data_IF_223544637588
#
_entry.id   IF_223544637588
#
_cell.length_a   1.000
_cell.length_b   1.000
_cell.length_c   1.000
_cell.angle_alpha   90.00
_cell.angle_beta   90.00
_cell.angle_gamma   90.00
#
_symmetry.space_group_name_H-M   'P 1'
#
loop_
_entity.id
_entity.type
_entity.pdbx_description
1 polymer ?
#
# COMPACT_ATOMS: atom_id res chain seq x y z
N UNK A 1 -8.52 12.64 2.06
CA UNK A 1 -7.27 11.91 2.43
C UNK A 1 -6.53 10.71 1.39
N UNK A 2 -5.86 10.90 0.55
CA UNK A 2 -4.89 9.64 0.25
C UNK A 2 -3.78 9.47 1.19
N UNK A 3 -4.00 8.13 1.55
CA UNK A 3 -2.99 7.44 2.32
C UNK A 3 -2.12 6.38 1.79
N UNK A 4 -0.71 6.05 1.71
CA UNK A 4 -0.26 5.15 0.68
C UNK A 4 0.10 4.16 1.56
N UNK A 5 0.13 3.02 1.65
CA UNK A 5 0.45 1.66 2.20
C UNK A 5 1.75 1.21 1.60
N UNK A 6 2.75 1.48 2.16
CA UNK A 6 4.44 1.36 1.78
C UNK A 6 5.08 -0.20 2.19
N UNK A 7 5.72 -0.94 1.61
CA UNK A 7 6.62 -2.29 2.55
C UNK A 7 6.99 -3.09 1.37
N UNK A 8 7.28 -4.05 1.63
CA UNK A 8 8.12 -5.28 0.84
C UNK A 8 6.65 -6.34 0.91
N UNK A 9 6.44 -6.99 -0.03
CA UNK A 9 5.85 -7.90 -0.05
C UNK A 9 5.69 -9.29 1.19
N UNK A 10 4.34 -9.29 1.62
CA UNK A 10 4.35 -10.12 3.05
C UNK A 10 4.26 -9.41 4.04
N UNK A 11 4.68 -7.77 4.23
CA UNK A 11 5.11 -7.72 5.64
C UNK A 11 3.19 -6.77 6.70
N UNK A 12 2.21 -7.08 5.65
CA UNK A 12 1.09 -7.16 6.16
C UNK A 12 0.18 -5.85 5.87
N UNK A 13 0.45 -5.16 4.60
CA UNK A 13 -0.17 -3.73 4.06
C UNK A 13 -1.65 -4.22 3.52
N UNK A 14 -1.73 -5.10 3.43
CA UNK A 14 -3.21 -5.26 2.38
C UNK A 14 -4.07 -5.30 4.23
N UNK A 15 -4.03 -6.52 5.20
CA UNK A 15 -4.15 -6.51 6.54
C UNK A 15 -4.58 -5.00 7.22
N UNK A 16 -3.34 -4.12 7.37
CA UNK A 16 -3.27 -2.85 7.32
C UNK A 16 -4.99 -2.10 6.93
N UNK A 17 -4.61 -2.23 5.54
CA UNK A 17 -5.18 -0.78 4.58
C UNK A 17 -6.87 -1.45 5.18
N UNK A 18 -7.62 -3.04 5.17
CA UNK A 18 -8.65 -3.38 5.18
C UNK A 18 -9.27 -2.61 6.90
N UNK A 19 -8.41 -3.09 7.77
CA UNK A 19 -8.49 -2.70 9.35
C UNK A 19 -8.93 -1.40 9.50
N UNK A 20 -7.76 -0.46 8.52
CA UNK A 20 -7.85 1.07 8.84
C UNK A 20 -9.06 1.76 7.97
N UNK A 21 -9.37 0.72 6.68
CA UNK A 21 -10.42 1.44 5.87
C UNK A 21 -11.89 1.68 6.30
N UNK A 22 -12.39 1.41 7.57
CA UNK A 22 -13.61 1.46 8.40
C UNK A 22 -13.38 2.65 9.38
N UNK A 23 -12.63 2.83 10.22
CA UNK A 23 -11.95 3.99 10.94
C UNK A 23 -12.01 5.23 10.19
N UNK A 24 -11.50 5.10 9.19
CA UNK A 24 -11.25 6.63 8.40
C UNK A 24 -12.04 6.67 7.40
N UNK A 25 -13.43 6.28 6.89
CA UNK A 25 -14.16 6.09 5.90
C UNK A 25 -13.90 6.32 4.62
N UNK A 26 -12.58 5.23 4.41
CA UNK A 26 -11.80 5.40 3.41
C UNK A 26 -12.08 4.02 2.20
N UNK A 27 -11.84 3.92 1.04
CA UNK A 27 -11.90 3.16 -0.13
C UNK A 27 -10.38 2.25 -0.12
N UNK A 28 -10.03 1.41 -0.02
CA UNK A 28 -9.36 0.23 -0.14
C UNK A 28 -8.81 0.20 -1.74
N UNK A 29 -7.91 0.58 -2.57
CA UNK A 29 -7.59 0.39 -3.80
C UNK A 29 -6.19 -0.79 -4.03
N UNK A 30 -6.41 -1.62 -4.27
CA UNK A 30 -5.15 -2.43 -4.32
C UNK A 30 -4.48 -3.06 -6.22
N UNK A 31 -3.59 -3.03 -6.02
CA UNK A 31 -3.24 -3.12 -8.06
C UNK A 31 -2.99 -4.81 -7.66
N UNK A 32 -3.22 -5.19 -6.83
CA UNK A 32 -3.27 -6.84 -7.41
C UNK A 32 -4.54 -7.21 -7.30
N UNK A 33 -5.72 -6.65 -6.41
CA UNK A 33 -6.74 -7.04 -6.48
C UNK A 33 -7.51 -6.37 -7.90
N UNK A 34 -7.01 -4.77 -8.25
CA UNK A 34 -7.25 -4.74 -9.73
C UNK A 34 -7.01 -5.58 -10.75
N UNK A 35 -5.65 -6.21 -11.18
CA UNK A 35 -5.15 -6.68 -11.66
C UNK A 35 -6.03 -8.28 -11.91
N UNK A 36 -6.28 -8.58 -10.83
CA UNK A 36 -6.96 -10.28 -10.94
C UNK A 36 -8.72 -9.80 -11.42
N UNK A 37 -8.96 -8.93 -11.34
CA UNK A 37 -10.27 -8.40 -11.69
C UNK A 37 -10.64 -7.34 -13.21
N UNK A 38 -9.54 -7.06 -13.68
CA UNK A 38 -9.52 -7.08 -14.98
C UNK A 38 -8.75 -7.33 -15.84
N UNK A 39 -8.00 -8.41 -15.24
CA UNK A 39 -7.16 -9.55 -16.11
C UNK A 39 -7.60 -10.72 -15.82
N UNK A 40 -8.29 -11.61 -16.74
CA UNK A 40 -8.54 -13.18 -16.41
C UNK A 40 -7.15 -13.69 -16.41
N UNK A 41 -6.18 -13.57 -17.31
CA UNK A 41 -5.16 -14.13 -17.06
C UNK A 41 -3.80 -13.46 -17.00
N UNK A 42 -3.57 -12.68 -16.09
CA UNK A 42 -2.18 -11.83 -15.34
C UNK A 42 -1.20 -12.60 -16.07
N UNK A 43 0.07 -11.77 -16.46
CA UNK A 43 1.29 -11.62 -17.17
C UNK A 43 2.38 -11.41 -16.53
N UNK A 44 1.97 -10.49 -15.62
CA UNK A 44 3.19 -9.77 -14.69
C UNK A 44 4.16 -9.41 -15.65
N UNK A 45 4.28 -8.66 -16.97
CA UNK A 45 5.01 -8.00 -17.76
C UNK A 45 5.07 -7.01 -17.40
N UNK A 46 5.86 -5.80 -17.74
CA UNK A 46 6.17 -4.54 -17.73
C UNK A 46 5.04 -3.76 -18.36
N UNK A 47 4.27 -3.87 -19.37
CA UNK A 47 3.34 -3.13 -19.97
C UNK A 47 1.89 -3.50 -18.84
N UNK A 48 1.63 -5.00 -18.70
CA UNK A 48 0.46 -4.98 -17.94
C UNK A 48 0.92 -4.36 -16.56
N UNK A 49 1.69 -4.10 -15.81
CA UNK A 49 2.39 -3.33 -14.72
C UNK A 49 1.70 -2.28 -14.67
N UNK A 50 1.78 -1.51 -16.08
CA UNK A 50 2.03 0.06 -16.63
C UNK A 50 0.52 0.10 -16.47
N UNK A 51 -0.02 -0.69 -17.11
CA UNK A 51 -1.41 -0.32 -17.55
C UNK A 51 -2.13 -0.30 -16.01
N UNK A 52 -2.35 -1.37 -15.04
CA UNK A 52 -2.31 -1.42 -14.11
C UNK A 52 -2.61 -0.80 -13.14
N UNK A 53 -1.54 0.62 -13.17
CA UNK A 53 -0.89 1.34 -12.15
C UNK A 53 -1.66 2.56 -13.14
N UNK A 54 -1.68 2.39 -14.12
CA UNK A 54 -2.72 3.84 -15.06
C UNK A 54 -4.01 3.96 -14.08
N UNK A 55 -4.77 2.75 -14.75
CA UNK A 55 -6.10 2.81 -13.77
C UNK A 55 -6.01 2.64 -12.68
N UNK A 56 -5.30 1.79 -11.61
CA UNK A 56 -5.23 2.48 -10.16
C UNK A 56 -5.28 3.85 -9.77
N UNK A 57 -4.20 4.76 -10.63
CA UNK A 57 -4.27 5.98 -10.05
C UNK A 57 -5.06 7.02 -10.37
N UNK A 58 -6.16 6.24 -11.87
CA UNK A 58 -7.29 6.72 -12.21
C UNK A 58 -8.00 6.49 -11.70
N UNK A 59 -8.50 5.52 -11.16
CA UNK A 59 -10.05 5.37 -10.13
C UNK A 59 -9.35 6.45 -8.77
N UNK A 60 -8.55 6.40 -8.00
CA UNK A 60 -7.86 7.28 -6.82
C UNK A 60 -8.08 8.73 -7.36
N UNK A 61 -8.31 8.96 -8.38
CA UNK A 61 -8.39 10.51 -8.88
C UNK A 61 -9.56 10.67 -8.82
N UNK A 62 -10.40 10.09 -9.69
CA UNK A 62 -11.44 10.29 -9.17
C UNK A 62 -12.21 9.99 -7.93
N UNK A 63 -12.12 8.96 -7.07
CA UNK A 63 -12.20 8.96 -5.55
C UNK A 63 -12.18 10.25 -4.59
N UNK A 64 -10.80 10.53 -5.10
CA UNK A 64 -10.22 12.05 -4.36
C UNK A 64 -11.01 13.19 -4.69
N UNK A 65 -11.38 13.61 -5.73
CA UNK A 65 -12.04 14.45 -6.89
C UNK A 65 -13.45 14.56 -6.25
N UNK A 66 -13.97 13.41 -5.75
CA UNK A 66 -15.21 13.11 -5.37
C UNK A 66 -15.26 13.33 -3.55
N UNK A 67 -14.27 13.95 -2.82
CA UNK A 67 -13.84 13.86 -1.82
C UNK A 67 -13.95 12.65 -1.10
N UNK A 68 -13.62 11.48 -1.46
CA UNK A 68 -13.71 9.89 -1.01
C UNK A 68 -12.43 9.66 -0.32
N UNK A 69 -12.31 9.86 1.56
CA UNK A 69 -11.01 9.21 1.56
C UNK A 69 -10.35 7.70 0.71
N UNK A 70 -9.03 7.46 0.67
CA UNK A 70 -8.39 6.30 -0.09
C UNK A 70 -7.13 5.69 0.32
N UNK A 71 -7.31 4.54 0.46
CA UNK A 71 -5.76 4.01 0.80
C UNK A 71 -5.39 3.54 -0.49
N UNK A 72 -3.87 3.53 -1.04
CA UNK A 72 -3.68 2.98 -1.83
C UNK A 72 -2.50 2.25 -1.49
N UNK A 73 -2.76 0.79 -1.84
CA UNK A 73 -2.54 -0.58 -1.22
C UNK A 73 -1.85 -1.36 -2.46
N UNK A 74 -0.12 -0.81 -2.50
CA UNK A 74 0.50 -1.10 -3.78
C UNK A 74 2.01 -1.07 -2.60
N UNK A 75 3.29 -1.91 -3.47
CA UNK A 75 4.72 -2.11 -3.04
C UNK A 75 5.32 -0.49 -2.87
N UNK A 76 4.76 0.39 -3.40
CA UNK A 76 5.27 1.58 -3.90
C UNK A 76 6.88 1.80 -3.27
N UNK A 77 8.01 1.11 -3.63
CA UNK A 77 9.14 0.52 -3.71
C UNK A 77 9.99 1.09 -4.28
N UNK A 78 9.72 2.66 -4.52
CA UNK A 78 10.89 3.42 -5.26
C UNK A 78 10.09 5.17 -4.90
N UNK A 79 10.95 5.94 -4.69
CA UNK A 79 10.65 7.64 -4.46
C UNK A 79 9.71 7.83 -5.96
N UNK A 80 9.92 7.66 -6.96
CA UNK A 80 9.70 7.84 -8.05
C UNK A 80 8.04 7.73 -7.82
N UNK A 81 7.80 6.24 -7.81
CA UNK A 81 5.97 5.97 -7.99
C UNK A 81 5.14 6.65 -7.05
N UNK A 82 5.96 6.98 -5.43
CA UNK A 82 5.34 7.67 -4.46
C UNK A 82 5.38 9.05 -4.80
N UNK A 83 6.16 9.83 -5.38
CA UNK A 83 5.68 11.38 -6.21
C UNK A 83 5.17 11.02 -6.82
N UNK A 84 4.92 10.03 -7.89
CA UNK A 84 3.78 10.47 -8.84
C UNK A 84 2.71 10.21 -8.83
N UNK A 85 1.77 9.34 -7.80
CA UNK A 85 0.81 9.75 -6.85
C UNK A 85 0.46 11.22 -6.98
N UNK A 86 1.25 11.53 -5.79
CA UNK A 86 1.35 13.25 -5.72
C UNK A 86 0.98 13.83 -6.31
N UNK A 87 2.11 13.92 -7.35
CA UNK A 87 1.80 14.52 -8.36
C UNK A 87 0.43 14.61 -9.80
N UNK A 88 0.13 13.29 -9.69
CA UNK A 88 -1.40 12.67 -10.61
C UNK A 88 -2.06 13.04 -10.09
N UNK A 89 -2.25 13.00 -8.92
CA UNK A 89 -3.36 13.56 -7.99
C UNK A 89 -3.65 15.30 -7.26
N UNK A 90 -2.97 16.09 -8.01
CA UNK A 90 -2.44 17.22 -7.47
C UNK A 90 -2.60 17.53 -5.87
N UNK A 91 -1.89 16.40 -4.87
CA UNK A 91 -2.48 16.42 -3.36
C UNK A 91 -1.44 17.55 -2.89
N UNK A 92 -1.95 18.30 -2.05
CA UNK A 92 -1.08 19.42 -1.13
C UNK A 92 -0.31 18.19 0.02
N UNK A 93 0.24 18.93 0.93
CA UNK A 93 1.16 17.71 1.91
C UNK A 93 -0.19 17.54 3.04
N UNK A 94 -1.28 18.20 3.18
CA UNK A 94 -1.96 17.74 4.21
C UNK A 94 -3.30 16.94 3.78
N UNK A 95 -3.15 16.39 2.15
CA UNK A 95 -4.32 15.52 2.08
C UNK A 95 -3.62 14.48 1.62
N UNK A 96 -2.10 13.99 1.74
CA UNK A 96 -1.61 12.88 1.42
C UNK A 96 -0.49 12.28 2.85
N UNK A 97 -0.65 11.12 2.85
CA UNK A 97 -0.21 10.66 4.12
C UNK A 97 0.81 9.40 3.77
N UNK A 98 1.99 8.99 4.25
CA UNK A 98 2.65 7.77 3.99
C UNK A 98 2.43 6.55 5.36
N UNK A 99 2.11 5.41 5.27
CA UNK A 99 2.12 4.49 6.10
C UNK A 99 3.03 3.44 5.89
N UNK A 100 4.54 3.22 6.35
CA UNK A 100 5.35 1.93 5.84
C UNK A 100 5.26 0.89 6.60
N UNK A 101 4.90 -0.43 6.11
CA UNK A 101 4.97 -1.53 7.17
C UNK A 101 5.57 -2.20 7.21
N UNK A 102 6.33 -2.45 8.54
CA UNK A 102 7.33 -3.11 8.87
C UNK A 102 7.10 -4.63 9.39
N UNK A 103 8.34 -5.24 8.88
CA UNK A 103 8.01 -6.80 10.09
C UNK A 103 9.34 -7.60 9.96
N UNK A 104 9.49 -8.60 11.18
CA UNK A 104 10.70 -9.30 10.84
C UNK A 104 11.27 -9.91 9.54
N UNK A 105 12.39 -10.30 8.73
CA UNK A 105 12.34 -10.90 8.32
C UNK A 105 12.10 -12.23 7.91
N UNK A 106 11.94 -12.98 9.18
CA UNK A 106 11.82 -14.65 9.34
C UNK A 106 9.74 -14.83 9.45
N UNK A 107 9.16 -13.66 9.89
CA UNK A 107 7.71 -13.44 9.89
C UNK A 107 7.35 -13.39 8.28
N UNK A 108 7.99 -12.71 7.79
CA UNK A 108 7.44 -11.92 6.17
C UNK A 108 7.97 -13.68 5.04
N UNK A 109 8.83 -14.04 5.75
CA UNK A 109 9.02 -15.61 5.29
C UNK A 109 8.06 -16.79 5.39
N UNK A 110 8.01 -16.65 6.71
CA UNK A 110 6.73 -17.15 7.22
C UNK A 110 5.12 -17.49 6.53
N UNK A 111 5.07 -15.96 6.90
CA UNK A 111 3.34 -15.46 6.38
C UNK A 111 3.86 -15.53 4.63
N UNK A 112 4.54 -15.53 3.64
CA UNK A 112 4.66 -15.58 2.17
C UNK A 112 4.51 -17.17 2.28
N UNK A 113 5.04 -18.05 2.84
CA UNK A 113 5.05 -19.61 2.64
C UNK A 113 3.76 -19.88 3.08
N UNK A 114 2.59 -19.24 3.86
CA UNK A 114 1.86 -19.88 4.93
C UNK A 114 0.41 -19.42 3.94
N UNK A 115 0.70 -18.35 3.02
CA UNK A 115 -0.61 -18.01 2.26
C UNK A 115 -0.87 -18.65 1.57
N UNK A 116 -2.26 -18.71 1.60
CA UNK A 116 -3.33 -19.34 0.81
C UNK A 116 -4.55 -18.66 0.40
N UNK A 117 -4.92 -18.84 -0.79
CA UNK A 117 -6.15 -17.42 -1.40
C UNK A 117 -6.21 -16.38 -1.57
N UNK A 118 -4.96 -15.98 -1.38
CA UNK A 118 -4.35 -14.05 -1.17
C UNK A 118 -4.43 -13.62 -2.73
N UNK A 119 -5.02 -12.17 -2.91
CA UNK A 119 -4.93 -11.81 -3.76
C UNK A 119 -3.41 -11.28 -4.86
N UNK A 120 -2.68 -11.27 -3.49
CA UNK A 120 -0.88 -11.04 -4.17
C UNK A 120 -0.37 -12.58 -4.52
N UNK A 121 0.54 -12.79 -5.48
CA UNK A 121 0.62 -13.93 -6.29
C UNK A 121 2.72 -13.72 -6.40
N UNK A 122 2.90 -12.67 -4.84
CA UNK A 122 4.46 -12.18 -4.29
C UNK A 122 5.05 -13.99 -3.57
N UNK A 123 6.19 -14.62 -4.50
CA UNK A 123 6.55 -15.02 -3.63
C UNK A 123 7.98 -15.29 -3.09
N UNK A 124 8.81 -15.46 -2.38
CA UNK A 124 9.87 -15.67 -1.53
C UNK A 124 10.89 -14.57 -2.59
N UNK A 125 11.38 -15.49 -3.63
CA UNK A 125 11.44 -14.59 -5.23
C UNK A 125 11.39 -13.08 -5.29
N UNK A 126 10.49 -12.79 -5.35
CA UNK A 126 9.57 -11.29 -5.53
C UNK A 126 9.99 -10.68 -4.10
N UNK A 127 10.06 -11.30 -3.10
CA UNK A 127 10.06 -10.37 -2.20
C UNK A 127 11.77 -9.94 -1.89
N UNK A 128 12.85 -11.05 -1.92
CA UNK A 128 13.74 -11.53 -2.19
C UNK A 128 14.65 -9.92 -3.31
N UNK A 129 13.89 -9.87 -4.49
CA UNK A 129 14.11 -8.90 -5.34
C UNK A 129 13.48 -7.58 -5.01
N UNK A 130 12.39 -7.74 -4.61
CA UNK A 130 12.12 -6.16 -4.30
C UNK A 130 13.07 -5.42 -2.85
N UNK A 131 13.38 -6.08 -2.04
CA UNK A 131 14.12 -5.76 -1.38
C UNK A 131 15.42 -5.41 -1.60
N UNK A 132 15.89 -5.53 -2.63
CA UNK A 132 17.07 -4.99 -3.27
C UNK A 132 17.04 -3.89 -3.64
N UNK A 133 15.97 -3.51 -4.41
CA UNK A 133 15.36 -2.73 -5.14
C UNK A 133 15.02 -1.14 -4.72
N UNK A 134 14.19 -1.48 -3.20
CA UNK A 134 13.44 -0.83 -2.20
C UNK A 134 14.09 0.43 -1.78
N UNK A 135 13.88 1.22 -2.29
CA UNK A 135 14.26 2.76 -1.69
C UNK A 135 13.67 3.19 -0.28
N UNK A 136 14.15 3.62 0.50
CA UNK A 136 14.08 4.41 1.97
C UNK A 136 13.17 5.21 1.29
N UNK A 137 12.08 5.55 2.10
CA UNK A 137 11.13 6.88 2.67
C UNK A 137 11.72 7.81 3.21
N UNK A 138 11.94 8.50 2.21
CA UNK A 138 12.71 9.95 2.79
C UNK A 138 11.66 10.88 3.46
N UNK A 139 10.27 11.03 3.04
CA UNK A 139 9.01 11.56 3.34
C UNK A 139 8.86 11.87 4.85
N UNK A 140 8.37 12.73 5.60
CA UNK A 140 7.65 12.13 6.71
C UNK A 140 6.90 11.14 6.54
N UNK A 141 6.70 10.19 7.34
CA UNK A 141 5.82 8.85 7.83
C UNK A 141 5.20 8.18 8.99
N UNK A 142 4.05 7.67 8.87
CA UNK A 142 4.46 6.50 10.08
C UNK A 142 4.36 5.44 9.63
N UNK A 143 5.56 4.90 10.25
CA UNK A 143 6.43 3.44 10.61
C UNK A 143 5.69 2.61 11.49
N UNK A 144 4.76 1.45 10.79
CA UNK A 144 4.09 0.80 11.90
C UNK A 144 4.93 -0.54 11.74
N UNK A 145 5.36 -1.54 13.41
CA UNK A 145 5.13 -2.90 13.15
C UNK A 145 4.26 -3.84 12.83
N UNK A 146 3.81 -4.71 12.23
CA UNK A 146 2.85 -5.38 11.93
C UNK A 146 3.25 -6.84 12.40
N UNK A 147 4.23 -6.89 13.13
CA UNK A 147 4.88 -8.30 13.93
C UNK A 147 3.50 -8.38 14.84
N UNK A 148 3.28 -6.90 15.61
CA UNK A 148 1.97 -6.99 16.72
C UNK A 148 0.64 -7.30 16.29
N UNK A 149 -0.23 -6.93 17.74
CA UNK A 149 -1.69 -7.15 16.88
C UNK A 149 -2.11 -6.28 16.37
N UNK A 150 -2.96 -7.03 15.30
CA UNK A 150 -3.20 -6.36 14.17
C UNK A 150 -3.79 -5.01 15.09
N UNK A 151 -4.69 -4.92 16.17
CA UNK A 151 -5.40 -4.10 16.74
C UNK A 151 -4.71 -2.99 17.93
N UNK A 152 -3.46 -3.06 18.04
CA UNK A 152 -2.09 -2.27 18.58
C UNK A 152 -1.75 -1.66 17.78
N UNK A 153 -1.58 -2.42 16.06
CA UNK A 153 -1.21 -1.37 15.23
C UNK A 153 -2.01 -0.54 14.00
N UNK A 154 -3.09 -0.89 14.57
CA UNK A 154 -4.00 0.15 13.99
C UNK A 154 -4.29 1.00 15.04
N UNK A 155 -4.32 0.77 16.44
CA UNK A 155 -4.63 1.92 17.78
C UNK A 155 -3.27 2.99 16.86
N UNK A 156 -2.12 2.50 16.82
CA UNK A 156 -0.90 3.32 16.57
C UNK A 156 -1.27 4.27 15.71
N UNK A 157 -1.73 3.72 14.51
CA UNK A 157 -1.74 4.11 12.66
C UNK A 157 -2.51 5.20 13.42
N UNK A 158 -3.76 5.34 14.00
CA UNK A 158 -4.78 5.92 14.28
C UNK A 158 -4.40 7.23 14.67
N UNK A 159 -3.60 6.70 16.25
CA UNK A 159 -3.49 7.59 17.04
C UNK A 159 -2.39 9.29 16.28
N UNK A 160 -1.89 8.19 15.35
CA UNK A 160 -0.50 9.18 14.44
C UNK A 160 -1.57 10.01 13.61
N UNK A 161 -2.16 9.69 12.98
CA UNK A 161 -2.54 10.32 12.08
C UNK A 161 -3.54 11.39 12.35
N UNK A 162 -4.47 11.15 13.55
CA UNK A 162 -5.25 12.29 14.36
C UNK A 162 -3.55 13.17 15.17
N UNK A 163 -2.56 12.96 15.58
CA UNK A 163 -1.68 13.46 16.22
C UNK A 163 -0.82 14.83 15.02
N UNK A 164 -1.27 14.04 13.68
CA UNK A 164 -0.25 14.98 12.20
C UNK A 164 -1.19 15.94 11.51
N UNK A 165 -2.40 16.03 12.25
CA UNK A 165 -3.85 17.34 11.54
C UNK A 165 -3.67 18.23 12.43
N UNK A 166 -2.34 18.27 13.83
CA UNK A 166 -1.68 19.68 14.85
C UNK A 166 -0.45 19.90 13.73
#
# INVERSE_FOLDING_TARGET
MIILICGYPGVGKTTVAHALAPLINAVVLSTDKIRKEFIDKPNYGEEEKRTIYKIFLLIAKYLHNARVNCILDATFYNQKSREEVKTRLNLSNDQYEIIECICPEELVISRITDRKNDYSDADISIYKMIKKIYEPIKEKHITVDTSQSLKKTIAEVVNRLQNNEL
#
